data_IF_302556525505
#
_entry.id   IF_302556525505
#
_cell.length_a   1.000
_cell.length_b   1.000
_cell.length_c   1.000
_cell.angle_alpha   90.00
_cell.angle_beta   90.00
_cell.angle_gamma   90.00
#
_symmetry.space_group_name_H-M   'P 1'
#
loop_
_entity.id
_entity.type
_entity.pdbx_description
1 polymer ?
#
# COMPACT_ATOMS: atom_id res chain seq x y z
N UNK A 1 -38.88 31.24 -17.65
CA UNK A 1 -38.55 29.69 -18.96
C UNK A 1 -36.94 29.96 -19.17
N UNK A 2 -36.50 29.23 -18.91
CA UNK A 2 -34.96 29.22 -19.26
C UNK A 2 -35.31 27.83 -20.68
N UNK A 3 -35.40 28.36 -21.94
CA UNK A 3 -35.12 27.54 -23.22
C UNK A 3 -33.90 27.31 -23.24
N UNK A 4 -33.33 26.46 -22.91
CA UNK A 4 -32.18 25.87 -23.52
C UNK A 4 -31.87 25.12 -24.80
N UNK A 5 -31.41 25.99 -25.64
CA UNK A 5 -31.43 25.45 -27.14
C UNK A 5 -30.67 23.71 -27.23
N UNK A 6 -29.80 23.44 -26.30
CA UNK A 6 -28.74 22.35 -25.67
C UNK A 6 -29.14 21.97 -24.39
N UNK A 7 -29.01 20.63 -24.46
CA UNK A 7 -29.01 20.16 -22.57
C UNK A 7 -27.68 20.67 -21.94
N UNK A 8 -27.52 21.32 -21.02
CA UNK A 8 -26.16 21.54 -20.54
C UNK A 8 -25.52 20.67 -19.89
N UNK A 9 -24.66 20.34 -20.16
CA UNK A 9 -23.38 18.95 -19.85
C UNK A 9 -23.03 19.62 -18.51
N UNK A 10 -23.25 18.99 -17.44
CA UNK A 10 -22.20 19.80 -16.39
C UNK A 10 -21.36 18.78 -15.19
N UNK A 11 -19.65 19.14 -15.18
CA UNK A 11 -19.31 18.18 -14.44
C UNK A 11 -18.93 17.77 -12.82
N UNK A 12 -19.86 17.26 -12.81
CA UNK A 12 -19.62 16.79 -10.84
C UNK A 12 -18.56 15.81 -10.31
N UNK A 13 -17.43 16.53 -10.25
CA UNK A 13 -16.02 16.19 -9.84
C UNK A 13 -15.56 16.63 -8.60
N UNK A 14 -15.15 15.70 -7.72
CA UNK A 14 -14.73 15.57 -6.57
C UNK A 14 -13.55 16.71 -6.52
N UNK A 15 -12.45 16.50 -7.48
CA UNK A 15 -11.18 16.91 -7.52
C UNK A 15 -10.97 18.41 -7.35
N UNK A 16 -12.14 19.38 -7.53
CA UNK A 16 -12.00 20.65 -7.43
C UNK A 16 -12.70 21.44 -5.94
N UNK A 17 -13.79 20.67 -5.66
CA UNK A 17 -14.29 20.89 -4.28
C UNK A 17 -14.11 19.84 -2.59
N UNK A 18 -13.66 19.14 -3.38
CA UNK A 18 -13.29 18.14 -1.72
C UNK A 18 -12.50 16.67 -2.11
N UNK A 19 -11.28 17.15 -2.97
CA UNK A 19 -10.12 16.29 -3.16
C UNK A 19 -9.11 15.02 -2.19
N UNK A 20 -9.88 14.45 -2.91
CA UNK A 20 -9.20 12.92 -2.01
C UNK A 20 -7.91 12.63 -2.45
N UNK A 21 -6.81 12.28 -1.88
CA UNK A 21 -5.75 12.14 -2.32
C UNK A 21 -5.36 10.70 -2.05
N UNK A 22 -4.72 10.55 -3.14
CA UNK A 22 -4.10 9.09 -2.49
C UNK A 22 -2.93 8.58 -1.68
N UNK A 23 -2.53 9.13 -1.25
CA UNK A 23 -1.93 9.13 0.67
C UNK A 23 -2.70 8.87 1.75
N UNK A 24 -3.82 9.87 1.55
CA UNK A 24 -5.06 9.63 2.26
C UNK A 24 -5.65 7.76 1.96
N UNK A 25 -5.55 7.68 1.07
CA UNK A 25 -6.41 6.38 0.54
C UNK A 25 -5.45 5.42 1.29
N UNK A 26 -4.07 5.46 0.67
CA UNK A 26 -2.91 4.33 0.80
C UNK A 26 -2.46 4.51 2.68
N UNK A 27 -2.83 5.71 3.39
CA UNK A 27 -3.35 5.58 4.96
C UNK A 27 -4.23 4.94 5.92
N UNK A 28 -5.56 4.98 5.46
CA UNK A 28 -6.88 4.66 5.46
C UNK A 28 -6.52 2.70 5.24
N UNK A 29 -6.74 2.56 3.64
CA UNK A 29 -6.17 1.25 4.03
C UNK A 29 -5.45 0.61 4.28
N UNK A 30 -4.17 1.24 4.98
CA UNK A 30 -3.35 0.17 5.55
C UNK A 30 -3.74 0.30 7.45
N UNK A 31 -4.42 1.05 8.19
CA UNK A 31 -5.17 1.42 8.99
C UNK A 31 -6.61 0.39 8.68
N UNK A 32 -7.17 0.08 8.03
CA UNK A 32 -8.15 -0.70 7.50
C UNK A 32 -7.76 -2.21 7.78
N UNK A 33 -6.94 -2.80 6.72
CA UNK A 33 -6.21 -3.81 6.67
C UNK A 33 -5.52 -4.29 8.25
N UNK A 34 -4.88 -3.51 8.83
CA UNK A 34 -4.45 -3.36 10.28
C UNK A 34 -5.71 -4.34 11.27
N UNK A 35 -6.89 -3.09 11.51
CA UNK A 35 -8.38 -3.91 12.33
C UNK A 35 -8.99 -4.84 11.68
N UNK A 36 -9.70 -5.02 10.21
CA UNK A 36 -9.95 -5.64 9.32
C UNK A 36 -9.34 -5.96 8.27
N UNK A 37 -8.14 -7.28 8.71
CA UNK A 37 -7.77 -7.91 7.55
C UNK A 37 -8.81 -8.69 6.62
N UNK A 38 -8.21 -9.45 5.41
CA UNK A 38 -8.77 -10.63 4.37
C UNK A 38 -8.42 -11.64 4.82
N UNK A 39 -9.46 -12.46 5.11
CA UNK A 39 -9.15 -13.81 5.71
C UNK A 39 -8.33 -14.75 4.93
N UNK A 40 -8.03 -14.83 3.77
CA UNK A 40 -7.19 -15.45 2.79
C UNK A 40 -6.14 -14.57 2.76
N UNK A 41 -5.58 -13.56 3.14
CA UNK A 41 -4.38 -13.29 2.25
C UNK A 41 -3.13 -13.86 2.90
N UNK A 42 -2.34 -14.00 1.53
CA UNK A 42 -1.02 -14.90 1.76
C UNK A 42 0.39 -13.95 2.14
N UNK A 43 0.49 -12.34 2.12
CA UNK A 43 1.00 -11.59 2.58
C UNK A 43 0.18 -10.14 2.59
N UNK A 44 0.79 -9.45 4.17
CA UNK A 44 0.16 -8.20 4.09
C UNK A 44 0.00 -7.06 3.07
N UNK A 45 -1.50 -6.77 3.10
CA UNK A 45 -1.38 -5.72 1.85
C UNK A 45 -0.34 -4.72 2.19
N UNK A 46 0.05 -4.18 1.01
CA UNK A 46 1.12 -2.72 1.50
C UNK A 46 1.18 -2.27 -0.09
N UNK A 47 0.39 -0.88 -0.59
CA UNK A 47 -0.02 -0.14 -1.39
C UNK A 47 0.95 1.06 -1.08
N UNK A 48 1.81 1.45 -2.06
CA UNK A 48 2.56 2.51 -1.91
C UNK A 48 3.14 3.65 -3.04
N UNK A 49 2.86 4.54 -3.37
CA UNK A 49 3.26 5.20 -4.85
C UNK A 49 4.66 5.69 -4.18
N UNK A 50 5.43 5.75 -5.89
CA UNK A 50 6.78 5.70 -5.61
C UNK A 50 6.93 7.19 -6.47
N UNK A 51 7.59 7.65 -6.38
CA UNK A 51 8.72 9.02 -7.34
C UNK A 51 9.42 8.44 -8.71
N UNK A 52 9.55 7.34 -8.10
CA UNK A 52 11.23 6.69 -9.14
C UNK A 52 10.28 5.68 -9.91
N UNK A 53 10.35 5.36 -11.24
CA UNK A 53 10.27 3.88 -11.78
C UNK A 53 11.30 3.13 -11.11
N UNK A 54 12.45 3.10 -11.02
CA UNK A 54 13.52 2.19 -10.68
C UNK A 54 13.09 1.79 -9.04
N UNK A 55 12.77 2.51 -8.23
CA UNK A 55 12.33 2.13 -6.77
C UNK A 55 10.84 1.06 -6.46
N UNK A 56 9.86 1.82 -7.79
CA UNK A 56 8.83 1.25 -8.22
C UNK A 56 9.15 -0.36 -8.77
N UNK A 57 10.08 -0.61 -9.81
CA UNK A 57 10.38 -1.98 -9.98
C UNK A 57 11.04 -2.54 -8.98
N UNK A 58 12.16 -2.17 -8.29
CA UNK A 58 12.71 -2.68 -6.92
C UNK A 58 11.54 -3.07 -5.77
N UNK A 59 10.83 -2.64 -5.33
CA UNK A 59 9.18 -2.78 -4.20
C UNK A 59 8.92 -3.51 -5.21
N UNK A 60 8.26 -3.65 -6.68
CA UNK A 60 7.63 -4.61 -7.31
C UNK A 60 8.10 -6.45 -7.03
N UNK A 61 9.44 -6.09 -7.55
CA UNK A 61 10.54 -7.63 -7.60
C UNK A 61 10.47 -8.07 -6.38
N UNK A 62 11.21 -7.11 -5.16
CA UNK A 62 11.14 -7.83 -4.23
C UNK A 62 9.92 -8.44 -3.33
N UNK A 63 9.12 -7.29 -3.15
CA UNK A 63 8.35 -7.90 -1.99
C UNK A 63 7.15 -8.46 -2.59
N UNK A 64 7.04 -8.86 -4.07
CA UNK A 64 5.72 -9.37 -4.46
C UNK A 64 6.02 -10.54 -5.66
N UNK A 65 7.32 -10.60 -6.70
CA UNK A 65 6.98 -10.88 -8.35
C UNK A 65 7.84 -12.45 -7.63
N UNK A 66 9.03 -11.96 -6.92
CA UNK A 66 10.15 -12.91 -6.23
C UNK A 66 9.55 -13.84 -5.04
N UNK A 67 9.13 -13.38 -4.29
CA UNK A 67 7.70 -14.23 -3.21
C UNK A 67 7.21 -14.95 -4.37
N UNK A 68 6.35 -14.23 -4.91
CA UNK A 68 5.36 -15.52 -6.03
C UNK A 68 6.28 -16.40 -6.82
N UNK A 69 7.50 -16.37 -7.16
CA UNK A 69 8.00 -17.04 -8.18
C UNK A 69 8.57 -18.59 -7.09
N UNK A 70 8.61 -18.03 -5.61
CA UNK A 70 9.33 -18.96 -4.75
C UNK A 70 7.85 -19.89 -3.88
N UNK A 71 7.17 -18.95 -4.37
CA UNK A 71 5.51 -19.73 -3.59
C UNK A 71 5.02 -20.73 -5.04
N UNK A 72 4.95 -20.71 -5.97
CA UNK A 72 5.20 -21.31 -7.15
C UNK A 72 5.70 -22.21 -7.14
N UNK A 73 6.82 -22.20 -6.64
CA UNK A 73 7.90 -23.46 -6.95
C UNK A 73 7.89 -24.60 -5.80
N UNK A 74 7.28 -23.65 -4.75
CA UNK A 74 7.52 -24.87 -3.18
C UNK A 74 5.85 -24.87 -3.75
N UNK A 75 5.18 -24.91 -4.22
CA UNK A 75 3.90 -25.63 -4.66
C UNK A 75 3.80 -26.50 -5.91
N UNK A 76 4.58 -26.72 -6.84
CA UNK A 76 5.02 -27.39 -7.73
C UNK A 76 6.03 -28.83 -6.77
N UNK A 77 6.91 -28.40 -6.20
CA UNK A 77 7.50 -29.64 -5.31
C UNK A 77 6.57 -30.33 -4.27
N UNK A 78 5.43 -29.49 -4.05
CA UNK A 78 4.75 -30.18 -3.42
C UNK A 78 3.13 -31.03 -4.39
N UNK A 79 3.43 -30.98 -5.83
CA UNK A 79 2.68 -31.50 -6.36
C UNK A 79 1.09 -30.67 -6.66
N UNK A 80 1.28 -29.12 -6.36
CA UNK A 80 0.15 -28.67 -6.49
C UNK A 80 0.40 -27.40 -7.31
N UNK A 81 -0.74 -27.08 -7.89
CA UNK A 81 -0.50 -26.44 -9.42
C UNK A 81 -0.75 -24.84 -8.69
N UNK A 82 0.67 -24.14 -9.36
CA UNK A 82 1.30 -22.88 -9.31
C UNK A 82 -0.21 -22.04 -9.65
N UNK A 83 0.07 -20.79 -9.53
CA UNK A 83 -0.47 -19.49 -9.48
C UNK A 83 -0.11 -18.27 -9.50
N UNK A 84 0.74 -17.89 -8.39
CA UNK A 84 0.97 -16.70 -7.54
C UNK A 84 1.47 -16.02 -8.84
N UNK A 85 2.41 -16.77 -9.70
CA UNK A 85 3.04 -15.51 -10.48
C UNK A 85 1.92 -15.25 -11.66
N UNK A 86 1.42 -16.02 -12.22
CA UNK A 86 0.01 -15.72 -12.94
C UNK A 86 -1.16 -14.53 -12.23
N UNK A 87 -0.99 -14.70 -10.96
CA UNK A 87 -2.14 -13.49 -10.23
C UNK A 87 -1.02 -12.14 -10.76
N UNK A 88 -0.07 -12.29 -9.94
CA UNK A 88 0.86 -11.13 -9.94
C UNK A 88 0.68 -10.31 -11.54
N UNK A 89 1.23 -11.80 -12.88
CA UNK A 89 1.00 -10.75 -13.96
C UNK A 89 -0.32 -10.38 -14.22
N UNK A 90 -1.52 -10.52 -14.03
CA UNK A 90 -2.92 -9.66 -13.94
C UNK A 90 -2.51 -8.30 -12.96
N UNK A 91 -1.76 -8.56 -11.84
CA UNK A 91 -2.06 -7.03 -10.95
C UNK A 91 -0.93 -5.85 -12.14
N UNK A 92 0.24 -6.69 -12.67
CA UNK A 92 0.94 -6.17 -12.94
C UNK A 92 0.51 -4.91 -14.72
N UNK A 93 -0.39 -5.86 -15.49
CA UNK A 93 -1.02 -5.46 -16.35
C UNK A 93 -2.03 -4.22 -15.93
N UNK A 94 -2.71 -4.67 -15.23
CA UNK A 94 -3.61 -3.58 -14.15
C UNK A 94 -3.19 -2.40 -13.76
N UNK A 95 -1.80 -2.10 -13.03
CA UNK A 95 -0.97 -1.47 -12.59
C UNK A 95 -0.42 -0.45 -13.97
N UNK A 96 -0.08 -1.08 -14.94
CA UNK A 96 0.65 -0.56 -15.88
C UNK A 96 -0.67 0.64 -16.94
N UNK A 97 -1.61 -0.33 -16.78
CA UNK A 97 -3.14 0.40 -17.61
C UNK A 97 -3.28 1.41 -16.51
N UNK A 98 -3.56 1.27 -15.42
CA UNK A 98 -3.65 2.39 -14.51
C UNK A 98 -2.55 3.60 -14.33
N UNK A 99 -1.08 3.07 -14.76
CA UNK A 99 0.04 4.31 -14.68
C UNK A 99 -0.58 5.67 -15.31
N UNK A 100 -0.89 5.75 -16.28
CA UNK A 100 -1.08 6.85 -16.95
C UNK A 100 -2.12 7.96 -15.59
N UNK A 101 -3.37 7.36 -15.42
CA UNK A 101 -4.61 8.24 -14.35
C UNK A 101 -4.10 8.22 -13.58
N UNK A 102 -3.40 7.49 -12.74
CA UNK A 102 -3.33 7.04 -11.05
C UNK A 102 -1.88 7.99 -10.66
N UNK A 103 -1.24 8.10 -11.42
CA UNK A 103 0.52 9.14 -11.25
C UNK A 103 0.14 10.83 -11.82
N UNK A 104 -0.57 11.04 -12.76
CA UNK A 104 -1.12 12.73 -12.49
C UNK A 104 -2.21 13.22 -11.95
N UNK A 105 -2.44 14.31 -11.46
CA UNK A 105 -3.43 15.50 -11.27
C UNK A 105 -4.38 15.43 -11.63
N UNK A 106 -5.79 15.23 -11.99
CA UNK A 106 -6.77 15.51 -12.67
C UNK A 106 -7.78 16.21 -11.81
N UNK A 107 -7.86 17.68 -12.43
CA UNK A 107 -8.74 18.84 -11.98
C UNK A 107 -9.75 18.71 -13.39
N UNK A 108 -11.06 18.80 -13.10
CA UNK A 108 -12.14 19.12 -13.37
C UNK A 108 -13.19 20.51 -13.21
N UNK A 109 -12.85 21.43 -14.28
CA UNK A 109 -14.05 22.98 -13.47
C UNK A 109 -15.15 22.26 -13.48
N UNK A 110 -16.04 22.40 -12.05
CA UNK A 110 -17.02 22.43 -11.23
C UNK A 110 -17.62 23.46 -10.85
N UNK A 111 -17.56 24.79 -11.03
CA UNK A 111 -18.40 25.51 -11.05
C UNK A 111 -19.75 25.47 -11.77
N UNK A 112 -20.19 25.15 -12.51
CA UNK A 112 -21.45 25.17 -13.36
C UNK A 112 -22.52 24.23 -12.36
N UNK A 113 -22.23 22.76 -11.54
CA UNK A 113 -22.84 21.96 -10.83
C UNK A 113 -22.83 22.68 -9.46
N UNK A 114 -21.95 23.85 -9.12
CA UNK A 114 -22.65 24.71 -7.72
C UNK A 114 -23.37 25.77 -8.26
N UNK A 115 -23.57 26.30 -9.30
CA UNK A 115 -24.34 27.50 -9.80
C UNK A 115 -25.91 26.69 -10.10
N UNK A 116 -26.21 25.11 -10.28
CA UNK A 116 -27.20 24.36 -10.26
C UNK A 116 -27.69 24.19 -9.13
N UNK A 117 -26.55 24.12 -8.17
CA UNK A 117 -27.09 23.33 -6.52
C UNK A 117 -27.05 24.80 -5.50
N UNK A 118 -26.69 26.26 -5.81
CA UNK A 118 -27.54 27.05 -5.30
C UNK A 118 -28.40 27.56 -5.89
N UNK A 119 -28.73 27.06 -7.21
CA UNK A 119 -30.71 27.22 -7.73
C UNK A 119 -31.39 26.38 -7.07
N UNK A 120 -31.17 25.49 -6.85
CA UNK A 120 -31.94 24.69 -6.11
C UNK A 120 -32.88 25.37 -4.90
N UNK A 121 -34.09 24.94 -4.25
CA UNK A 121 -34.44 24.89 -3.25
C UNK A 121 -34.10 23.54 -2.03
N UNK A 122 -34.84 24.18 -0.57
CA UNK A 122 -34.27 23.31 0.35
C UNK A 122 -34.70 21.95 0.43
N UNK A 123 -35.82 21.74 -0.47
CA UNK A 123 -36.32 20.25 -0.69
C UNK A 123 -35.61 19.88 -1.91
N UNK A 124 -35.71 20.18 -2.99
CA UNK A 124 -35.11 20.04 -4.20
C UNK A 124 -33.19 18.99 -3.70
N UNK A 125 -32.58 20.10 -3.14
CA UNK A 125 -31.40 19.94 -2.80
C UNK A 125 -30.93 18.75 -1.63
N UNK A 126 -32.54 18.62 -0.45
CA UNK A 126 -32.48 16.99 0.05
C UNK A 126 -33.00 15.80 -0.57
N UNK A 127 -33.83 15.98 -1.28
CA UNK A 127 -34.33 14.55 -2.47
C UNK A 127 -32.86 14.57 -3.62
N UNK A 128 -32.56 15.16 -4.09
CA UNK A 128 -31.48 15.28 -5.15
C UNK A 128 -30.23 15.62 -4.90
N UNK A 129 -30.00 15.42 -3.35
CA UNK A 129 -28.50 15.80 -2.94
C UNK A 129 -27.36 15.35 -3.87
N UNK A 130 -26.52 16.10 -4.84
CA UNK A 130 -25.37 15.52 -5.31
C UNK A 130 -24.23 16.35 -4.94
N UNK A 131 -24.18 17.37 -3.78
CA UNK A 131 -22.78 18.32 -3.20
C UNK A 131 -21.97 17.18 -2.54
N UNK A 132 -20.95 17.16 -3.56
CA UNK A 132 -19.57 16.10 -3.38
C UNK A 132 -18.77 16.65 -2.03
N UNK A 133 -19.01 18.24 -1.47
CA UNK A 133 -18.16 18.97 -0.43
C UNK A 133 -18.54 18.29 0.88
N UNK A 134 -20.23 17.62 0.88
CA UNK A 134 -20.79 17.02 1.81
C UNK A 134 -19.95 15.66 2.50
N UNK A 135 -19.40 14.90 1.51
CA UNK A 135 -18.67 13.66 1.69
C UNK A 135 -17.85 13.36 2.99
N UNK A 136 -17.86 12.66 3.67
CA UNK A 136 -16.89 12.34 4.29
C UNK A 136 -15.97 11.29 3.82
N UNK A 137 -14.74 11.43 3.36
CA UNK A 137 -13.86 9.92 2.55
C UNK A 137 -13.68 9.12 3.57
N UNK A 138 -13.44 8.95 4.89
CA UNK A 138 -13.15 8.38 5.81
C UNK A 138 -14.24 7.40 5.56
N UNK A 139 -15.31 7.78 6.24
CA UNK A 139 -16.90 6.80 6.19
C UNK A 139 -17.12 6.66 4.99
N UNK A 140 -16.95 6.58 3.59
CA UNK A 140 -16.96 6.35 2.33
C UNK A 140 -15.87 5.32 2.34
N UNK A 141 -14.77 5.49 2.45
CA UNK A 141 -13.48 4.75 1.72
C UNK A 141 -13.94 3.43 2.82
N UNK A 142 -15.05 3.53 4.32
CA UNK A 142 -14.96 2.58 5.22
C UNK A 142 -16.00 1.44 4.43
N UNK A 143 -17.02 1.98 4.76
CA UNK A 143 -18.60 1.49 3.66
C UNK A 143 -18.10 0.67 2.55
N UNK A 144 -16.77 1.64 1.36
CA UNK A 144 -16.63 0.88 -0.17
C UNK A 144 -15.75 -0.54 0.45
N UNK A 145 -14.44 -0.26 1.05
CA UNK A 145 -13.82 -1.12 1.54
C UNK A 145 -14.03 -2.24 1.74
N UNK A 146 -15.35 -2.32 2.88
CA UNK A 146 -16.15 -3.32 3.72
C UNK A 146 -17.28 -3.77 3.31
N UNK A 147 -17.81 -3.35 2.06
CA UNK A 147 -18.67 -3.69 0.96
C UNK A 147 -17.94 -4.54 -0.19
N UNK A 148 -16.49 -4.38 -0.19
CA UNK A 148 -15.62 -5.47 -1.06
C UNK A 148 -15.42 -6.45 -0.52
N UNK A 149 -15.05 -6.51 1.25
CA UNK A 149 -14.67 -7.36 1.70
C UNK A 149 -15.91 -8.68 1.68
N UNK A 150 -17.07 -8.35 2.03
CA UNK A 150 -18.40 -8.44 2.48
C UNK A 150 -19.35 -9.38 1.14
N UNK A 151 -19.28 -8.34 -0.18
CA UNK A 151 -19.96 -8.96 -1.39
C UNK A 151 -19.14 -8.66 -2.30
N UNK A 152 -17.97 -8.56 -2.65
CA UNK A 152 -17.08 -8.96 -3.71
C UNK A 152 -16.25 -10.55 -3.49
N UNK A 153 -15.69 -10.12 -2.29
CA UNK A 153 -14.85 -11.45 -1.59
C UNK A 153 -15.55 -12.50 -1.32
N UNK A 154 -16.66 -12.36 -0.26
CA UNK A 154 -17.33 -13.31 0.00
C UNK A 154 -16.72 -13.45 1.58
N UNK A 155 -16.30 -12.71 2.18
CA UNK A 155 -15.62 -13.17 3.55
C UNK A 155 -16.36 -12.85 4.38
N UNK A 156 -16.46 -14.32 5.58
CA UNK A 156 -17.62 -13.62 7.12
C UNK A 156 -16.69 -12.67 7.88
N UNK A 157 -17.59 -12.03 8.07
CA UNK A 157 -16.98 -10.95 9.25
C UNK A 157 -16.46 -11.71 10.68
N UNK A 158 -17.25 -12.77 11.25
CA UNK A 158 -16.98 -13.44 12.12
C UNK A 158 -15.81 -14.13 12.28
N UNK A 159 -15.28 -14.57 11.07
CA UNK A 159 -13.78 -15.05 10.99
C UNK A 159 -12.52 -13.96 11.17
N UNK A 160 -13.11 -13.15 11.81
CA UNK A 160 -12.37 -11.71 12.10
C UNK A 160 -11.35 -11.91 12.77
N UNK A 161 -11.60 -12.65 13.96
CA UNK A 161 -10.43 -13.26 15.05
C UNK A 161 -9.16 -13.88 13.94
N UNK A 162 -9.73 -15.02 13.48
CA UNK A 162 -8.54 -16.21 12.88
C UNK A 162 -7.96 -15.03 11.16
N UNK A 163 -8.66 -14.35 10.82
CA UNK A 163 -7.48 -13.32 9.84
C UNK A 163 -6.96 -12.59 10.53
N UNK A 164 -7.16 -11.84 11.61
CA UNK A 164 -6.09 -11.06 12.27
C UNK A 164 -4.89 -12.12 13.09
N UNK A 165 -5.13 -13.08 13.35
CA UNK A 165 -4.00 -14.00 13.99
C UNK A 165 -2.92 -14.88 12.77
N UNK A 166 -3.60 -14.89 11.43
CA UNK A 166 -2.96 -15.02 10.05
C UNK A 166 -2.23 -13.76 9.54
N UNK A 167 -2.70 -12.18 9.59
CA UNK A 167 -2.12 -11.34 10.01
C UNK A 167 -1.05 -11.29 10.57
N UNK A 168 -0.88 -11.67 11.67
CA UNK A 168 0.14 -11.55 13.09
C UNK A 168 1.24 -12.34 12.48
N UNK A 169 1.05 -13.92 12.12
CA UNK A 169 2.18 -14.73 11.74
C UNK A 169 2.40 -14.28 10.10
N UNK A 170 1.59 -13.27 9.07
CA UNK A 170 2.31 -13.07 8.08
C UNK A 170 3.29 -11.44 8.05
N UNK A 171 2.88 -11.19 9.21
CA UNK A 171 3.95 -9.76 9.73
C UNK A 171 5.39 -10.54 10.17
N UNK A 172 5.18 -11.71 10.98
CA UNK A 172 6.36 -12.28 11.31
C UNK A 172 7.61 -12.81 10.08
N UNK A 173 6.46 -13.53 9.85
CA UNK A 173 6.98 -13.94 8.14
C UNK A 173 7.53 -12.84 6.95
N UNK A 174 7.18 -11.42 7.17
CA UNK A 174 7.53 -10.15 6.21
C UNK A 174 9.06 -9.99 7.11
N UNK A 175 8.70 -9.89 8.71
CA UNK A 175 10.28 -9.39 9.20
C UNK A 175 11.15 -10.29 8.83
N UNK A 176 11.15 -11.55 9.06
CA UNK A 176 12.28 -12.71 8.67
C UNK A 176 12.42 -12.58 7.23
N UNK A 177 11.66 -11.96 6.35
CA UNK A 177 12.39 -11.86 4.90
C UNK A 177 13.34 -10.89 4.72
N UNK A 178 12.55 -9.60 5.17
CA UNK A 178 13.57 -8.33 5.17
C UNK A 178 14.51 -8.76 6.05
N UNK A 179 14.53 -9.31 7.41
CA UNK A 179 16.29 -9.47 7.88
C UNK A 179 17.05 -10.27 7.62
N UNK A 180 16.16 -11.32 6.80
CA UNK A 180 17.31 -11.84 5.76
C UNK A 180 17.95 -11.46 4.69
N UNK A 181 16.80 -10.45 4.15
CA UNK A 181 17.52 -10.04 3.15
C UNK A 181 18.63 -8.76 3.64
N UNK A 182 18.43 -8.03 4.09
CA UNK A 182 19.21 -6.90 4.90
C UNK A 182 21.00 -7.47 5.35
N UNK A 183 20.87 -8.86 5.98
CA UNK A 183 21.73 -9.88 6.41
C UNK A 183 22.34 -10.43 4.88
N UNK A 184 21.93 -10.38 3.68
CA UNK A 184 22.21 -11.13 3.02
C UNK A 184 22.97 -9.82 2.46
N UNK A 185 22.45 -8.60 1.89
CA UNK A 185 23.03 -7.55 1.49
C UNK A 185 24.20 -6.91 1.81
N UNK A 186 24.25 -7.16 3.55
CA UNK A 186 25.60 -6.88 4.33
C UNK A 186 26.76 -7.54 4.17
N UNK A 187 26.42 -8.84 4.00
CA UNK A 187 27.17 -9.99 3.61
C UNK A 187 27.47 -10.14 2.33
N UNK A 188 27.11 -9.64 1.17
CA UNK A 188 27.53 -9.16 -0.36
C UNK A 188 28.41 -7.61 -0.13
N UNK A 189 28.12 -6.53 0.75
CA UNK A 189 28.85 -5.74 0.69
C UNK A 189 29.95 -5.61 1.72
N UNK A 190 29.94 -6.63 2.82
CA UNK A 190 30.87 -6.62 3.43
C UNK A 190 32.64 -7.84 2.54
N UNK A 191 31.51 -8.48 1.88
CA UNK A 191 32.21 -9.33 0.48
C UNK A 191 32.83 -8.57 -0.37
N UNK A 192 32.38 -7.90 -1.09
CA UNK A 192 32.82 -6.39 -1.97
C UNK A 192 34.00 -5.78 -1.10
N UNK A 193 33.51 -5.40 0.14
CA UNK A 193 34.78 -4.85 0.90
C UNK A 193 35.83 -5.62 1.27
N UNK A 194 35.49 -6.96 1.32
CA UNK A 194 36.87 -8.21 1.25
C UNK A 194 37.25 -8.15 0.79
N UNK A 195 36.73 -8.09 -0.72
CA UNK A 195 37.47 -8.28 -2.04
C UNK A 195 38.18 -7.08 -2.88
N UNK A 196 37.73 -5.97 -2.02
CA UNK A 196 38.15 -4.45 -2.52
C UNK A 196 39.33 -4.30 -1.41
N UNK A 197 39.44 -5.03 -0.38
CA UNK A 197 40.43 -5.05 0.49
C UNK A 197 41.77 -6.56 -0.22
N UNK A 198 41.45 -7.41 -1.03
CA UNK A 198 41.99 -8.01 -1.42
C UNK A 198 42.82 -7.98 -2.70
N UNK A 199 41.85 -6.92 -3.50
CA UNK A 199 42.78 -6.09 -4.44
C UNK A 199 43.34 -5.12 -4.19
N UNK A 200 42.58 -4.37 -3.14
CA UNK A 200 43.96 -3.11 -2.72
C UNK A 200 44.85 -4.07 -1.80
N UNK A 201 44.45 -5.00 -1.23
CA UNK A 201 46.03 -5.97 -0.54
C UNK A 201 47.24 -5.89 -1.45
N UNK A 202 46.55 -6.79 -2.86
CA UNK A 202 47.27 -6.85 -4.41
C UNK A 202 48.19 -5.50 -4.93
N UNK A 203 47.42 -4.68 -4.81
CA UNK A 203 47.91 -3.19 -5.29
C UNK A 203 48.78 -3.08 -4.21
N UNK A 204 48.47 -2.52 -2.75
CA UNK A 204 48.81 -2.56 -1.61
C UNK A 204 50.21 -3.68 -1.38
N UNK A 205 50.10 -4.78 -1.72
CA UNK A 205 51.35 -5.53 -1.62
C UNK A 205 52.12 -5.27 -2.36
N UNK A 206 52.04 -4.86 -3.95
CA UNK A 206 52.96 -3.54 -4.79
C UNK A 206 53.25 -2.59 -4.35
N UNK A 207 52.73 -2.12 -3.28
CA UNK A 207 52.67 -0.51 -2.33
C UNK A 207 53.59 -0.75 -1.51
N UNK A 208 53.31 -2.15 -0.89
CA UNK A 208 53.44 -2.36 0.71
C UNK A 208 55.24 -2.86 0.78
N UNK A 209 54.83 -3.44 -0.35
CA UNK A 209 57.07 -3.28 -1.11
C UNK A 209 57.57 -1.99 -0.57
N UNK A 210 56.40 -0.93 -0.50
CA UNK A 210 57.09 0.74 -0.36
C UNK A 210 56.95 1.13 1.34
N UNK A 211 55.12 1.34 1.57
CA UNK A 211 54.47 1.86 2.63
C UNK A 211 53.51 1.60 3.28
N UNK A 212 53.02 1.19 4.53
CA UNK A 212 52.08 1.14 5.53
C UNK A 212 51.40 1.34 6.28
N UNK A 213 50.06 1.51 7.12
CA UNK A 213 49.17 0.39 7.29
C UNK A 213 48.14 0.44 8.74
N UNK A 214 47.08 -0.25 8.61
CA UNK A 214 45.79 -0.66 9.58
C UNK A 214 45.35 0.07 10.49
N UNK A 215 44.12 -0.35 10.76
CA UNK A 215 43.28 -0.09 11.87
C UNK A 215 42.08 -0.94 12.02
N UNK A 216 40.84 -0.51 13.35
CA UNK A 216 40.25 -2.60 13.68
C UNK A 216 38.66 -2.05 13.77
N UNK A 217 38.45 -3.08 14.66
CA UNK A 217 36.54 -3.86 14.10
C UNK A 217 35.55 -3.56 14.83
N UNK A 218 35.82 -2.50 16.24
CA UNK A 218 34.90 -2.65 17.15
C UNK A 218 33.61 -1.82 17.07
N UNK A 219 33.86 -0.99 16.02
CA UNK A 219 32.79 0.09 15.81
C UNK A 219 31.97 -0.55 15.18
N UNK A 220 31.70 -1.39 14.24
CA UNK A 220 30.88 -2.20 13.31
C UNK A 220 29.68 -2.74 14.03
N UNK A 221 29.82 -3.00 15.09
CA UNK A 221 28.61 -3.72 15.80
C UNK A 221 27.41 -2.98 16.99
N UNK A 222 28.15 -2.36 16.87
CA UNK A 222 27.01 -1.02 17.75
C UNK A 222 25.91 -0.09 16.52
N UNK A 223 27.06 -0.12 15.23
CA UNK A 223 25.99 0.31 14.05
C UNK A 223 25.32 -0.94 13.94
N UNK A 224 25.09 -2.12 13.76
CA UNK A 224 24.60 -3.23 13.89
C UNK A 224 23.18 -3.28 14.64
N UNK A 225 23.47 -3.14 15.98
CA UNK A 225 22.08 -2.83 17.02
C UNK A 225 21.28 -1.72 16.36
N UNK A 226 21.95 -0.37 16.40
CA UNK A 226 21.25 0.30 16.57
C UNK A 226 20.38 0.52 14.76
N UNK A 227 20.94 0.29 13.78
CA UNK A 227 20.42 -0.39 12.37
C UNK A 227 19.03 -1.65 12.63
N UNK A 228 19.33 -2.18 13.04
CA UNK A 228 18.36 -3.34 13.67
C UNK A 228 17.34 -3.16 14.21
N UNK A 229 17.03 -1.58 15.90
CA UNK A 229 16.46 -1.44 16.61
C UNK A 229 15.51 -0.04 15.84
N UNK A 230 16.47 0.57 15.24
CA UNK A 230 15.78 1.88 14.36
C UNK A 230 14.74 0.57 13.00
N UNK A 231 15.17 0.16 12.40
CA UNK A 231 14.28 -0.94 11.43
C UNK A 231 13.30 -1.28 12.16
N UNK A 232 13.25 -2.04 13.34
CA UNK A 232 12.39 -2.69 14.15
C UNK A 232 10.77 -1.87 14.53
N UNK A 233 11.85 -0.46 15.03
CA UNK A 233 10.63 0.44 15.50
C UNK A 233 10.18 1.08 14.58
N UNK A 234 10.35 1.63 13.22
CA UNK A 234 9.62 1.71 11.90
C UNK A 234 9.29 0.92 10.88
N UNK A 235 9.03 -0.20 11.36
CA UNK A 235 8.51 -1.55 11.06
C UNK A 235 6.93 -1.72 11.73
N UNK A 236 7.36 -1.27 13.36
CA UNK A 236 6.17 -1.81 13.80
C UNK A 236 5.24 -0.39 14.81
N UNK A 237 5.74 0.48 14.65
CA UNK A 237 5.57 1.97 15.08
C UNK A 237 4.90 2.87 14.29
N UNK A 238 3.73 2.82 14.06
CA UNK A 238 3.08 3.68 13.00
C UNK A 238 2.79 5.27 13.61
N UNK A 239 3.58 6.12 12.64
CA UNK A 239 4.34 7.68 12.55
C UNK A 239 3.20 8.51 11.97
N UNK A 240 2.07 7.80 11.81
CA UNK A 240 0.90 8.27 10.88
C UNK A 240 -0.32 8.52 11.76
N UNK A 241 -1.12 10.03 11.25
CA UNK A 241 -1.86 10.41 12.29
C UNK A 241 -3.57 9.77 12.50
N UNK A 242 -4.02 9.96 13.85
CA UNK A 242 -5.27 9.03 13.80
C UNK A 242 -6.49 9.13 12.29
N UNK A 243 -6.73 8.17 12.37
CA UNK A 243 -7.91 8.39 11.21
C UNK A 243 -9.06 7.69 12.24
N UNK A 244 -10.26 8.34 12.12
CA UNK A 244 -11.75 7.67 12.95
C UNK A 244 -12.19 7.07 11.79
N UNK A 245 -12.32 5.77 12.20
CA UNK A 245 -13.35 4.70 11.32
C UNK A 245 -14.58 4.15 11.88
N UNK A 246 -15.31 4.16 11.23
CA UNK A 246 -16.50 3.22 11.51
C UNK A 246 -16.44 2.14 13.01
N UNK A 247 -17.32 1.94 13.53
CA UNK A 247 -17.25 0.45 14.37
C UNK A 247 -17.59 -0.84 13.38
N UNK A 248 -17.42 -2.17 13.65
CA UNK A 248 -17.91 -2.89 12.94
C UNK A 248 -19.77 -2.97 13.00
N UNK A 249 -19.86 -2.71 14.26
CA UNK A 249 -21.51 -2.53 14.89
C UNK A 249 -22.10 -1.66 13.71
N UNK A 250 -21.64 -0.35 13.96
CA UNK A 250 -22.08 0.64 13.54
C UNK A 250 -22.47 0.26 11.90
N UNK A 251 -21.08 -0.23 11.15
CA UNK A 251 -21.41 -0.57 9.87
C UNK A 251 -22.65 -1.93 10.09
N UNK A 252 -22.30 -2.52 10.66
CA UNK A 252 -23.72 -4.01 10.25
C UNK A 252 -25.08 -3.00 10.53
N UNK A 253 -25.28 -1.61 11.65
CA UNK A 253 -26.58 -1.43 11.59
C UNK A 253 -26.76 -0.43 10.13
N UNK A 254 -26.02 0.50 9.93
CA UNK A 254 -26.15 1.06 8.29
C UNK A 254 -26.44 -0.12 7.14
N UNK A 255 -25.59 -1.08 6.92
CA UNK A 255 -25.57 -1.74 6.21
C UNK A 255 -27.40 -2.77 6.17
N UNK A 256 -27.62 -2.57 7.41
CA UNK A 256 -29.10 -3.09 7.93
C UNK A 256 -29.92 -2.36 7.55
N UNK A 257 -29.93 -1.11 7.63
CA UNK A 257 -30.78 0.07 7.01
C UNK A 257 -30.69 0.07 5.12
N UNK A 258 -29.57 -0.08 4.57
CA UNK A 258 -29.51 0.28 3.21
C UNK A 258 -30.12 -1.33 2.17
N UNK A 259 -30.41 -2.13 3.25
CA UNK A 259 -31.18 -3.60 2.80
C UNK A 259 -32.83 -3.37 3.21
N UNK A 260 -33.18 -2.30 3.73
CA UNK A 260 -34.85 -2.19 4.38
C UNK A 260 -35.31 -0.82 2.95
N UNK A 261 -34.18 -0.43 2.60
CA UNK A 261 -35.00 0.15 0.82
C UNK A 261 -35.26 -0.80 -0.32
#
# INVERSE_FOLDING_TARGET
NFSYAEIPVLHCASGALNPLKWGHIVIFLQKFYAQYPLDQCTRPPSTCFHTSRKLFLFNYYYKHYIPAQILDLAYRAAGKKPSFVRIYSKIWKMVETLHYFTTRGWEFESKNILTLWNSLNAEDQKVFNFDIRQVNWDDYLFDYVMGVKVYLLKENLDNLPAARANLAKLKQVNLYWNAGFWALLVRFFAWLKQVNLYWNAGFWALLVRFFAWKRTRTQKWSMWFLGFMATYIFQNYDFRPAVNMKTLEEYKRTAALVKSF
#
